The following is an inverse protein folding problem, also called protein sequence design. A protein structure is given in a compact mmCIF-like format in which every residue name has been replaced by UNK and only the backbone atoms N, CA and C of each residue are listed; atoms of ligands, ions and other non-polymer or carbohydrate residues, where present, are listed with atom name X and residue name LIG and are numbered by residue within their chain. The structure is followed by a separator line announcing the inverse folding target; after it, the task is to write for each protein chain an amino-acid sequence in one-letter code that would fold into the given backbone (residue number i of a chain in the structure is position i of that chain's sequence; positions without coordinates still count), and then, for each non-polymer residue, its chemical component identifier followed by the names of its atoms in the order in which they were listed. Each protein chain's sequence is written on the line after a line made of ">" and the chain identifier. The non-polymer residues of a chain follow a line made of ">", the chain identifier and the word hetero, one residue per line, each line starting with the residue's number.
data_IF_737389812174
#
_entry.id   IF_737389812174
#
_cell.length_a   1.000
_cell.length_b   1.000
_cell.length_c   1.000
_cell.angle_alpha   90.00
_cell.angle_beta   90.00
_cell.angle_gamma   90.00
#
_symmetry.space_group_name_H-M   'P 1'
#
loop_
_entity.id
_entity.type
_entity.pdbx_description
1 polymer ?
#
# COMPACT_ATOMS: atom_id res chain seq x y z
N UNK A 1 -13.18 2.98 27.88
CA UNK A 1 -12.02 3.29 26.87
C UNK A 1 -11.99 4.30 25.96
N UNK A 2 -11.05 5.43 25.72
CA UNK A 2 -11.17 6.19 24.88
C UNK A 2 -9.76 6.15 24.43
N UNK A 3 -10.06 5.91 22.68
CA UNK A 3 -8.74 5.74 21.74
C UNK A 3 -8.70 7.18 20.99
N UNK A 4 -7.12 7.89 21.58
CA UNK A 4 -6.88 8.79 20.70
C UNK A 4 -5.43 8.63 19.39
N UNK A 5 -5.84 9.17 18.03
CA UNK A 5 -5.69 8.34 17.40
C UNK A 5 -4.85 9.70 16.14
N UNK A 6 -3.66 10.61 16.55
CA UNK A 6 -3.32 11.69 15.55
C UNK A 6 -1.85 11.00 14.99
N UNK A 7 -1.24 11.76 13.99
CA UNK A 7 -0.37 11.51 13.42
C UNK A 7 0.36 13.01 13.71
N UNK A 8 1.99 12.84 14.11
CA UNK A 8 2.75 13.93 14.28
C UNK A 8 4.30 13.75 13.36
N UNK A 9 4.84 14.27 13.22
CA UNK A 9 6.18 14.45 13.05
C UNK A 9 6.98 15.06 14.25
N UNK A 10 7.84 14.14 14.22
CA UNK A 10 8.89 14.16 15.32
C UNK A 10 10.56 14.99 14.64
N UNK A 11 10.61 16.58 14.56
CA UNK A 11 11.77 16.68 14.39
C UNK A 11 13.10 16.23 15.08
N UNK A 12 14.17 17.10 14.68
CA UNK A 12 15.50 16.59 15.00
C UNK A 12 15.83 16.57 16.80
N UNK A 13 14.37 17.65 17.30
CA UNK A 13 14.68 17.30 18.70
C UNK A 13 14.36 15.74 19.35
N UNK A 14 13.69 14.93 18.68
CA UNK A 14 13.47 13.63 18.75
C UNK A 14 12.07 13.55 19.66
N UNK A 15 11.20 15.04 19.98
CA UNK A 15 10.71 15.05 21.18
C UNK A 15 8.96 14.57 20.45
N UNK A 16 8.15 13.98 21.11
CA UNK A 16 6.79 13.60 21.18
C UNK A 16 5.64 14.57 21.95
N UNK A 17 5.37 15.22 21.73
CA UNK A 17 4.29 16.34 22.95
C UNK A 17 3.01 15.98 22.81
N UNK A 18 2.20 15.54 23.50
CA UNK A 18 1.13 14.93 23.82
C UNK A 18 0.43 16.15 24.67
N UNK A 19 -0.58 16.74 23.93
CA UNK A 19 -1.70 17.58 24.75
C UNK A 19 -3.02 16.57 25.25
N UNK A 20 -3.40 16.98 26.29
CA UNK A 20 -4.52 16.25 26.75
C UNK A 20 -6.11 17.85 26.64
N UNK A 21 -6.55 17.50 26.18
CA UNK A 21 -8.18 18.42 26.70
C UNK A 21 -8.11 19.31 27.67
N UNK A 22 -8.85 20.08 27.90
CA UNK A 22 -8.96 20.57 29.65
C UNK A 22 -10.12 20.09 30.46
N UNK A 23 -10.51 19.36 29.27
CA UNK A 23 -11.35 18.51 30.27
C UNK A 23 -11.12 17.27 31.45
N UNK A 24 -10.16 17.12 31.05
CA UNK A 24 -9.26 15.85 31.63
C UNK A 24 -8.38 16.17 32.54
N UNK A 25 -8.39 17.15 33.19
CA UNK A 25 -7.47 18.14 34.46
C UNK A 25 -8.21 17.46 35.69
N UNK A 26 -7.14 17.08 36.23
CA UNK A 26 -7.49 16.68 37.81
C UNK A 26 -7.98 15.39 37.60
N UNK A 27 -7.29 14.74 36.68
CA UNK A 27 -8.12 12.91 36.59
C UNK A 27 -6.70 12.24 36.21
N UNK A 28 -6.68 10.83 37.03
CA UNK A 28 -5.79 9.98 36.90
C UNK A 28 -6.38 8.92 35.49
N UNK A 29 -5.09 9.10 34.29
CA UNK A 29 -5.22 8.81 33.71
C UNK A 29 -3.70 7.58 33.12
N UNK A 30 -3.80 6.31 32.90
CA UNK A 30 -3.37 5.67 31.98
C UNK A 30 -3.15 5.43 30.29
N UNK A 31 -2.06 5.89 30.45
CA UNK A 31 -1.60 5.85 29.14
C UNK A 31 -1.01 4.58 28.14
N UNK A 32 -0.55 4.00 27.25
CA UNK A 32 0.03 2.89 26.42
C UNK A 32 0.24 3.48 25.36
N UNK A 33 1.65 4.18 25.17
CA UNK A 33 1.86 4.67 23.85
C UNK A 33 2.46 3.18 23.15
N UNK A 34 1.77 2.80 22.00
CA UNK A 34 2.74 1.66 20.79
C UNK A 34 2.32 3.05 19.75
N UNK A 35 4.01 2.74 19.56
CA UNK A 35 4.41 3.65 18.13
C UNK A 35 4.78 2.75 16.73
N UNK A 36 5.12 2.98 15.65
CA UNK A 36 6.02 2.14 14.51
C UNK A 36 6.39 3.47 13.44
N UNK A 37 7.11 3.40 13.66
CA UNK A 37 8.19 4.51 12.61
C UNK A 37 7.91 4.51 10.65
N UNK A 38 6.95 5.22 10.36
CA UNK A 38 6.66 5.52 9.31
C UNK A 38 7.89 5.77 8.48
N UNK A 39 8.97 4.69 7.90
CA UNK A 39 9.56 5.00 7.34
C UNK A 39 9.19 5.65 5.98
N UNK A 40 9.28 6.71 5.77
CA UNK A 40 8.99 7.15 4.37
C UNK A 40 9.86 6.48 3.18
N UNK A 41 8.76 5.43 2.32
CA UNK A 41 9.93 4.79 1.34
C UNK A 41 10.21 5.94 0.29
N UNK A 42 11.52 6.79 0.33
CA UNK A 42 12.78 7.39 -0.23
C UNK A 42 12.01 6.67 -1.39
N UNK A 43 10.82 7.25 -2.59
CA UNK A 43 10.98 7.08 -4.39
C UNK A 43 11.68 5.89 -4.31
N UNK A 44 11.14 4.56 -4.29
CA UNK A 44 11.53 3.55 -5.14
C UNK A 44 10.72 3.61 -6.33
N UNK A 45 10.71 4.51 -7.29
CA UNK A 45 10.45 4.87 -8.45
C UNK A 45 11.32 3.87 -9.22
N UNK A 46 10.98 2.73 -8.95
CA UNK A 46 11.28 1.21 -9.77
C UNK A 46 10.81 0.18 -9.44
N UNK A 47 9.39 0.44 -8.80
CA UNK A 47 8.21 -0.14 -9.22
C UNK A 47 7.31 -0.67 -10.38
N UNK A 48 8.51 -1.83 -11.24
CA UNK A 48 7.68 -2.60 -12.53
C UNK A 48 6.98 -3.90 -11.11
N UNK A 49 6.97 -3.60 -10.06
CA UNK A 49 6.98 -4.51 -9.01
C UNK A 49 5.38 -4.78 -8.28
N UNK A 50 4.17 -3.59 -8.99
CA UNK A 50 2.99 -4.10 -9.07
C UNK A 50 2.52 -5.19 -8.78
N UNK A 51 3.13 -6.36 -8.90
CA UNK A 51 2.74 -8.08 -8.51
C UNK A 51 3.35 -8.95 -9.15
N UNK A 52 3.90 -8.30 -10.17
CA UNK A 52 4.83 -9.93 -11.03
C UNK A 52 6.67 -10.08 -10.16
N UNK A 53 6.45 -11.39 -10.21
CA UNK A 53 7.68 -11.90 -9.98
C UNK A 53 8.47 -11.53 -11.07
N UNK A 54 9.98 -11.85 -10.70
CA UNK A 54 11.32 -11.57 -12.20
C UNK A 54 10.97 -12.81 -12.17
N UNK A 55 10.88 -12.77 -13.66
CA UNK A 55 10.73 -13.30 -14.84
C UNK A 55 9.67 -13.96 -15.17
N UNK A 56 8.41 -13.39 -14.74
CA UNK A 56 6.89 -13.75 -14.80
C UNK A 56 6.40 -14.11 -16.24
N UNK A 57 6.93 -12.90 -16.94
CA UNK A 57 6.81 -13.06 -18.68
C UNK A 57 7.56 -13.95 -19.48
N UNK A 58 8.26 -13.68 -19.31
CA UNK A 58 10.18 -15.10 -19.75
C UNK A 58 9.97 -15.90 -19.85
N UNK A 59 9.21 -16.55 -18.52
CA UNK A 59 9.06 -18.24 -18.21
C UNK A 59 7.86 -18.67 -18.01
N UNK A 60 6.65 -19.20 -19.20
CA UNK A 60 5.36 -19.55 -18.76
C UNK A 60 5.43 -21.13 -18.83
N UNK A 61 5.51 -21.27 -17.41
CA UNK A 61 5.53 -22.52 -17.41
C UNK A 61 3.98 -23.39 -17.69
N UNK A 62 3.35 -23.99 -18.86
CA UNK A 62 2.25 -24.57 -18.81
C UNK A 62 1.80 -23.98 -20.45
N UNK A 63 2.80 -22.97 -20.95
CA UNK A 63 2.69 -22.78 -22.04
C UNK A 63 2.40 -24.12 -23.66
N UNK A 64 1.44 -23.90 -24.40
CA UNK A 64 1.27 -25.03 -24.96
C UNK A 64 1.95 -24.49 -26.37
N UNK A 65 3.17 -25.30 -26.67
CA UNK A 65 4.24 -25.21 -27.39
C UNK A 65 3.81 -26.19 -28.73
N UNK A 66 2.63 -26.64 -29.06
CA UNK A 66 2.01 -27.48 -29.95
C UNK A 66 2.21 -26.57 -31.35
N UNK A 67 1.24 -26.50 -32.21
CA UNK A 67 0.16 -26.38 -33.20
C UNK A 67 0.81 -24.45 -33.18
N UNK A 68 0.97 -24.32 -34.10
CA UNK A 68 0.96 -22.45 -34.43
C UNK A 68 -0.36 -21.89 -34.18
N UNK A 69 -0.57 -21.10 -33.18
CA UNK A 69 -1.57 -20.48 -32.60
C UNK A 69 -2.09 -19.31 -33.75
N UNK A 70 -3.31 -20.51 -34.69
CA UNK A 70 -3.71 -19.50 -35.86
C UNK A 70 -5.10 -18.87 -34.90
N UNK A 71 -5.23 -17.55 -35.76
CA UNK A 71 -6.07 -16.65 -35.07
C UNK A 71 -7.67 -16.75 -35.64
N UNK A 72 -8.74 -17.40 -35.48
CA UNK A 72 -9.86 -17.32 -36.29
C UNK A 72 -10.08 -15.90 -37.29
N UNK A 73 -10.47 -15.99 -38.05
CA UNK A 73 -11.74 -15.01 -38.56
C UNK A 73 -12.51 -14.33 -37.82
N UNK A 74 -12.24 -13.07 -37.04
CA UNK A 74 -13.23 -12.54 -36.08
C UNK A 74 -14.49 -11.96 -36.83
N UNK A 75 -15.36 -12.28 -36.84
CA UNK A 75 -16.80 -11.41 -37.28
C UNK A 75 -16.54 -10.08 -37.21
N UNK A 76 -17.47 -9.18 -38.24
CA UNK A 76 -17.82 -7.84 -37.70
C UNK A 76 -18.75 -7.99 -36.83
N UNK A 77 -18.22 -6.45 -35.88
CA UNK A 77 -19.19 -6.17 -34.95
C UNK A 77 -19.93 -5.32 -35.52
N UNK A 78 -21.35 -5.83 -35.09
CA UNK A 78 -22.35 -5.45 -35.60
C UNK A 78 -22.89 -4.27 -34.59
N UNK A 79 -22.65 -3.15 -35.48
CA UNK A 79 -23.25 -1.77 -34.49
C UNK A 79 -24.57 -1.54 -35.42
N UNK A 80 -25.82 -2.09 -34.42
CA UNK A 80 -27.15 -1.19 -34.63
C UNK A 80 -26.77 0.19 -34.21
N UNK A 81 -27.52 1.33 -35.25
CA UNK A 81 -27.88 2.63 -34.71
C UNK A 81 -28.99 2.53 -34.84
#
# INVERSE_FOLDING_TARGET
>A
MQTISFKTYIREDGILQISLPEHLKNTDLEITLVYQPILASKNKKNDLSTGWAKGFFEEVIGGWEGEELVREKQLQLSINN
#
